data_IF_918429710408
#
_entry.id   IF_918429710408
#
_cell.length_a   1.000
_cell.length_b   1.000
_cell.length_c   1.000
_cell.angle_alpha   90.00
_cell.angle_beta   90.00
_cell.angle_gamma   90.00
#
_symmetry.space_group_name_H-M   'P 1'
#
loop_
_entity.id
_entity.type
_entity.pdbx_description
1 polymer ?
#
# COMPACT_ATOMS: atom_id res chain seq x y z
N UNK A 1 -29.84 -18.88 -0.85
CA UNK A 1 -30.80 -17.77 -2.03
C UNK A 1 -29.78 -16.56 -2.58
N UNK A 2 -29.36 -16.27 -3.69
CA UNK A 2 -28.75 -15.21 -3.78
C UNK A 2 -28.91 -13.95 -3.61
N UNK A 3 -28.52 -13.14 -2.54
CA UNK A 3 -29.05 -11.77 -2.23
C UNK A 3 -28.32 -11.11 -3.00
N UNK A 4 -29.68 -10.42 -4.07
CA UNK A 4 -29.39 -9.40 -5.23
C UNK A 4 -29.87 -7.71 -4.38
N UNK A 5 -29.35 -6.72 -4.32
CA UNK A 5 -29.01 -5.36 -3.81
C UNK A 5 -28.88 -4.51 -4.73
N UNK A 6 -29.08 -3.68 -4.59
CA UNK A 6 -28.84 -2.21 -5.34
C UNK A 6 -28.42 -1.26 -3.98
N UNK A 7 -27.35 -0.10 -4.52
CA UNK A 7 -26.38 1.04 -3.76
C UNK A 7 -26.96 2.00 -4.88
N UNK A 8 -26.89 3.47 -4.47
CA UNK A 8 -27.16 4.73 -5.58
C UNK A 8 -26.47 5.88 -4.77
N UNK A 9 -26.06 6.68 -5.43
CA UNK A 9 -25.42 7.92 -4.79
C UNK A 9 -25.34 8.66 -6.27
N UNK A 10 -25.74 10.40 -5.91
CA UNK A 10 -26.11 11.58 -6.83
C UNK A 10 -24.81 11.69 -7.37
N UNK A 11 -23.30 11.20 -6.07
CA UNK A 11 -22.04 11.59 -6.90
C UNK A 11 -20.92 9.55 -6.62
N UNK A 12 -20.57 9.88 -7.71
CA UNK A 12 -19.61 8.81 -7.51
C UNK A 12 -18.12 8.71 -8.14
N UNK A 13 -17.36 7.49 -7.58
CA UNK A 13 -16.07 7.56 -9.03
C UNK A 13 -16.08 6.32 -8.97
N UNK A 14 -15.85 5.74 -9.96
CA UNK A 14 -15.89 4.14 -11.19
C UNK A 14 -14.64 3.97 -10.57
N UNK A 15 -13.30 4.11 -10.03
CA UNK A 15 -12.25 3.87 -10.34
C UNK A 15 -11.24 4.40 -11.17
N UNK A 16 -11.96 5.11 -12.65
CA UNK A 16 -11.10 5.90 -13.69
C UNK A 16 -11.44 6.96 -13.21
N UNK A 17 -13.01 7.34 -13.07
CA UNK A 17 -13.82 8.98 -13.05
C UNK A 17 -14.35 9.09 -12.41
N UNK A 18 -14.81 10.71 -12.10
CA UNK A 18 -15.86 10.70 -11.76
C UNK A 18 -17.47 10.57 -12.41
N UNK A 19 -17.85 10.21 -12.18
CA UNK A 19 -19.49 9.82 -12.89
C UNK A 19 -20.64 11.12 -12.70
N UNK A 20 -20.84 11.75 -13.50
CA UNK A 20 -21.69 12.53 -13.65
C UNK A 20 -23.08 12.44 -13.81
N UNK A 21 -23.84 12.48 -12.98
CA UNK A 21 -25.45 12.36 -12.62
C UNK A 21 -25.30 11.21 -11.80
N UNK A 22 -24.58 10.82 -10.92
CA UNK A 22 -24.50 9.27 -10.07
C UNK A 22 -25.04 8.40 -10.56
N UNK A 23 -24.86 7.05 -9.96
CA UNK A 23 -24.51 5.78 -10.48
C UNK A 23 -25.41 5.23 -9.31
N UNK A 24 -26.19 3.84 -10.33
CA UNK A 24 -26.45 3.11 -9.51
C UNK A 24 -25.66 1.07 -9.87
N UNK A 25 -25.26 0.71 -8.23
CA UNK A 25 -24.74 -0.21 -8.57
C UNK A 25 -25.77 -1.55 -8.18
N UNK A 26 -25.55 -2.59 -9.02
CA UNK A 26 -26.51 -3.84 -8.37
C UNK A 26 -25.49 -4.60 -8.07
N UNK A 27 -25.59 -5.67 -7.05
CA UNK A 27 -24.70 -6.75 -6.38
C UNK A 27 -25.59 -7.61 -5.99
N UNK A 28 -25.40 -8.94 -6.51
CA UNK A 28 -25.18 -10.29 -5.75
C UNK A 28 -24.51 -11.42 -5.70
N UNK A 29 -24.73 -11.54 -4.56
CA UNK A 29 -23.66 -11.93 -3.58
C UNK A 29 -22.52 -11.76 -3.18
N UNK A 30 -21.22 -11.56 -3.57
CA UNK A 30 -19.84 -10.91 -3.43
C UNK A 30 -19.19 -10.37 -4.74
N UNK A 31 -20.25 -9.60 -5.66
CA UNK A 31 -20.34 -9.24 -6.95
C UNK A 31 -20.53 -7.99 -7.38
N UNK A 32 -20.49 -7.17 -8.21
CA UNK A 32 -20.96 -6.57 -9.24
C UNK A 32 -21.52 -7.02 -9.93
N UNK A 33 -22.91 -7.23 -10.86
CA UNK A 33 -23.77 -7.65 -11.53
C UNK A 33 -24.04 -6.68 -12.71
N UNK A 34 -24.07 -5.55 -12.50
CA UNK A 34 -24.80 -4.63 -13.17
C UNK A 34 -24.17 -2.86 -12.52
N UNK A 35 -24.16 -1.84 -13.09
CA UNK A 35 -23.53 -0.55 -13.08
C UNK A 35 -24.38 0.03 -13.92
N UNK A 36 -25.50 1.03 -13.77
CA UNK A 36 -26.17 1.77 -14.17
C UNK A 36 -25.91 3.55 -14.19
N UNK A 37 -26.20 4.29 -15.22
CA UNK A 37 -25.72 5.51 -14.80
C UNK A 37 -26.92 6.14 -14.06
N UNK A 38 -26.93 7.31 -12.69
CA UNK A 38 -27.95 8.08 -12.72
C UNK A 38 -29.11 7.22 -12.09
N UNK A 39 -30.68 7.72 -12.19
CA UNK A 39 -31.77 7.52 -11.69
C UNK A 39 -32.13 6.17 -12.41
N UNK A 40 -31.79 4.90 -12.59
CA UNK A 40 -32.73 4.08 -13.42
C UNK A 40 -33.90 3.20 -12.53
N UNK A 41 -34.45 2.48 -13.14
CA UNK A 41 -35.38 1.84 -12.67
C UNK A 41 -35.24 0.60 -11.99
N UNK A 42 -35.26 0.13 -10.91
CA UNK A 42 -34.58 -1.11 -10.54
C UNK A 42 -36.16 -2.37 -10.54
N UNK A 43 -35.82 -3.30 -11.05
CA UNK A 43 -37.02 -4.56 -10.20
C UNK A 43 -37.63 -4.29 -9.09
N UNK A 44 -38.79 -4.15 -9.10
CA UNK A 44 -39.39 -4.07 -7.17
C UNK A 44 -38.90 -5.09 -6.46
N UNK A 45 -38.46 -6.22 -6.62
CA UNK A 45 -37.70 -7.24 -5.67
C UNK A 45 -36.41 -6.58 -5.04
N UNK A 46 -35.30 -5.89 -6.01
CA UNK A 46 -34.09 -5.66 -5.71
C UNK A 46 -34.31 -4.24 -4.35
N UNK A 47 -33.73 -4.82 -3.11
CA UNK A 47 -33.45 -3.88 -2.58
C UNK A 47 -32.93 -2.99 -3.04
N UNK A 48 -32.94 -1.55 -2.54
CA UNK A 48 -32.16 -0.16 -3.08
C UNK A 48 -32.00 0.69 -1.56
N UNK A 49 -30.90 0.72 -1.77
CA UNK A 49 -29.82 1.53 -0.38
C UNK A 49 -29.55 3.03 -1.03
N UNK A 50 -29.84 3.78 -0.98
CA UNK A 50 -29.67 5.78 -1.15
C UNK A 50 -28.85 5.90 -0.29
N UNK A 51 -27.87 6.46 -0.91
CA UNK A 51 -26.52 7.06 -0.28
C UNK A 51 -26.12 8.52 -0.41
N UNK A 52 -26.12 9.47 0.86
CA UNK A 52 -25.34 10.56 0.56
C UNK A 52 -23.69 10.51 0.77
N UNK A 53 -23.06 11.81 -0.37
CA UNK A 53 -21.74 11.72 -0.13
C UNK A 53 -21.48 10.81 -1.55
N UNK A 54 -19.89 10.66 -1.76
CA UNK A 54 -19.24 10.42 -2.81
C UNK A 54 -19.41 8.35 -2.69
N UNK A 55 -19.93 7.64 -3.56
CA UNK A 55 -19.85 6.02 -3.90
C UNK A 55 -18.51 5.80 -4.43
N UNK A 56 -17.56 5.32 -4.07
CA UNK A 56 -16.33 4.63 -4.83
C UNK A 56 -16.11 3.50 -4.60
N UNK A 57 -15.23 2.29 -5.33
CA UNK A 57 -14.82 0.92 -4.61
C UNK A 57 -14.03 1.12 -3.47
N UNK A 58 -13.89 0.13 -3.17
CA UNK A 58 -13.18 0.38 -1.46
C UNK A 58 -11.70 0.63 -2.21
N UNK A 59 -11.07 1.03 -0.79
CA UNK A 59 -9.57 1.19 -0.94
C UNK A 59 -8.17 0.41 -1.10
N UNK A 60 -7.39 0.54 -2.10
CA UNK A 60 -6.36 -0.59 -1.82
C UNK A 60 -5.32 -0.40 -1.44
N UNK A 61 -4.58 -0.55 -0.17
CA UNK A 61 -3.13 -0.06 0.50
C UNK A 61 -2.34 -1.12 -0.23
N UNK A 62 -1.33 -0.58 -0.84
CA UNK A 62 -0.15 -1.60 -1.80
C UNK A 62 1.01 -1.39 -0.76
N UNK A 63 1.04 -1.34 -0.18
CA UNK A 63 2.06 -0.85 1.29
C UNK A 63 1.34 -0.81 2.91
N UNK A 64 2.05 -2.11 3.74
CA UNK A 64 2.03 -2.11 4.86
C UNK A 64 2.60 -3.01 5.40
N UNK A 65 2.76 -2.72 6.74
CA UNK A 65 3.24 -3.70 7.79
C UNK A 65 2.38 -4.32 8.67
N UNK A 66 1.32 -5.24 9.17
CA UNK A 66 0.60 -5.39 10.04
C UNK A 66 0.72 -6.22 10.97
N UNK A 67 1.74 -6.63 11.40
CA UNK A 67 2.87 -7.15 12.08
C UNK A 67 3.27 -5.70 13.35
N UNK A 68 2.98 -4.61 12.85
CA UNK A 68 3.39 -3.17 13.51
C UNK A 68 2.46 -2.00 13.63
N UNK A 69 2.62 -1.71 14.95
CA UNK A 69 1.25 -0.71 14.88
C UNK A 69 1.72 0.80 14.97
N UNK A 70 2.83 1.44 14.42
CA UNK A 70 3.67 2.06 13.67
C UNK A 70 4.16 2.80 15.13
N UNK A 71 5.32 2.17 15.87
CA UNK A 71 6.02 3.01 17.22
C UNK A 71 7.61 3.34 15.97
N UNK A 72 8.21 3.82 17.18
CA UNK A 72 9.71 4.06 16.93
C UNK A 72 10.43 2.96 16.89
N UNK A 73 11.71 2.56 16.24
CA UNK A 73 12.49 1.69 16.51
C UNK A 73 12.89 0.90 18.10
N UNK A 74 12.83 -0.18 18.17
CA UNK A 74 13.45 -0.78 19.89
C UNK A 74 12.11 -0.92 20.55
N UNK A 75 11.06 -0.01 20.08
CA UNK A 75 9.77 0.02 20.85
C UNK A 75 8.64 -0.92 21.03
N UNK A 76 7.92 -1.11 21.78
CA UNK A 76 6.55 -2.22 21.78
C UNK A 76 5.87 -2.06 20.58
N UNK A 77 5.61 -3.12 19.40
CA UNK A 77 5.03 -2.73 18.29
C UNK A 77 5.50 -1.76 16.74
N UNK A 78 6.73 -1.64 17.68
CA UNK A 78 7.65 -1.50 16.41
C UNK A 78 8.00 -2.38 15.09
N UNK A 79 8.48 -2.43 14.29
CA UNK A 79 9.25 -3.77 13.12
C UNK A 79 10.06 -4.50 13.53
N UNK A 80 10.88 -4.00 14.35
CA UNK A 80 11.94 -4.73 15.08
C UNK A 80 11.66 -5.23 16.33
N UNK A 81 10.46 -4.37 16.91
CA UNK A 81 9.82 -5.57 18.05
C UNK A 81 9.03 -6.95 17.85
N UNK A 82 8.49 -6.80 16.22
CA UNK A 82 7.41 -8.06 15.54
C UNK A 82 8.74 -9.35 15.36
N UNK A 83 9.69 -8.76 15.35
CA UNK A 83 10.91 -10.33 14.94
C UNK A 83 11.14 -10.75 15.96
N UNK A 84 11.22 -10.07 17.59
CA UNK A 84 11.13 -10.90 18.66
C UNK A 84 9.98 -11.00 19.41
N UNK A 85 8.63 -10.61 19.10
CA UNK A 85 7.47 -10.80 19.68
C UNK A 85 7.30 -12.03 19.27
N UNK A 86 6.10 -12.81 20.49
CA UNK A 86 5.20 -14.08 20.69
C UNK A 86 3.93 -14.33 19.80
N UNK A 87 4.01 -15.68 19.21
CA UNK A 87 2.75 -15.54 17.88
C UNK A 87 1.77 -14.56 18.58
N UNK A 88 0.51 -14.93 19.70
CA UNK A 88 -0.53 -14.61 19.83
C UNK A 88 -0.72 -13.63 20.14
N UNK A 89 0.96 -12.35 20.37
CA UNK A 89 0.86 -11.03 20.51
C UNK A 89 0.29 -10.25 19.03
N UNK A 90 1.34 -11.02 18.01
CA UNK A 90 1.47 -10.84 16.37
C UNK A 90 -0.09 -10.63 16.01
N UNK A 91 -0.72 -12.20 16.44
CA UNK A 91 -2.20 -12.04 15.39
C UNK A 91 -3.10 -11.21 16.42
N UNK A 92 -2.79 -10.50 17.37
CA UNK A 92 -3.61 -9.80 18.04
C UNK A 92 -3.89 -7.95 17.23
N UNK A 93 -1.91 -7.71 17.25
CA UNK A 93 -1.90 -6.56 16.41
C UNK A 93 -2.49 -6.64 14.78
N UNK A 94 -1.98 -7.65 14.18
CA UNK A 94 -2.74 -7.60 12.73
C UNK A 94 -4.17 -7.74 12.73
N UNK A 95 -4.99 -8.11 13.91
CA UNK A 95 -6.18 -8.65 13.59
C UNK A 95 -6.75 -6.93 14.12
N UNK A 96 -5.86 -6.18 15.05
CA UNK A 96 -6.45 -4.89 15.51
C UNK A 96 -6.49 -3.44 13.92
N UNK A 97 -5.21 -4.33 13.43
CA UNK A 97 -4.28 -3.07 12.07
C UNK A 97 -5.33 -3.55 11.22
N UNK A 98 -5.59 -4.84 10.92
CA UNK A 98 -6.90 -4.80 9.49
C UNK A 98 -7.96 -4.47 10.17
N UNK A 99 -8.65 -4.44 11.30
CA UNK A 99 -10.04 -3.28 11.86
C UNK A 99 -9.81 -1.96 11.54
N UNK A 100 -8.22 -1.28 11.92
CA UNK A 100 -8.06 0.08 11.19
C UNK A 100 -8.29 0.24 10.00
N UNK A 101 -7.92 -0.40 9.47
CA UNK A 101 -7.99 -0.10 7.75
C UNK A 101 -9.14 -0.69 7.31
N UNK A 102 -9.93 -1.18 7.30
CA UNK A 102 -11.71 -1.10 7.11
C UNK A 102 -12.60 -0.23 7.48
N UNK A 103 -12.38 0.13 9.05
CA UNK A 103 -12.82 0.99 9.59
C UNK A 103 -12.07 2.69 8.53
N UNK A 104 -10.67 2.87 8.03
CA UNK A 104 -11.10 3.91 6.94
C UNK A 104 -11.15 3.83 5.47
N UNK A 105 -11.62 2.92 5.26
CA UNK A 105 -12.53 2.24 4.07
C UNK A 105 -11.46 1.33 2.86
N UNK A 106 -10.09 0.85 3.50
CA UNK A 106 -9.40 -0.27 3.14
C UNK A 106 -10.01 -1.54 2.77
N UNK A 107 -10.43 -2.11 2.07
CA UNK A 107 -10.92 -3.67 1.55
C UNK A 107 -9.78 -4.27 1.08
N UNK A 108 -8.76 -3.80 0.57
CA UNK A 108 -7.51 -4.80 0.61
C UNK A 108 -6.23 -3.85 0.91
N UNK A 109 -5.56 -4.98 1.43
CA UNK A 109 -3.99 -4.66 1.91
C UNK A 109 -3.10 -5.15 1.55
N UNK A 110 -1.59 -4.87 0.67
CA UNK A 110 -0.47 -5.43 0.47
C UNK A 110 0.22 -5.78 1.51
N UNK A 111 0.57 -6.58 2.26
CA UNK A 111 1.70 -6.92 3.63
C UNK A 111 3.37 -6.49 2.49
N UNK A 112 4.09 -6.02 2.78
CA UNK A 112 5.30 -6.26 2.20
C UNK A 112 6.11 -6.55 3.38
N UNK A 113 6.11 -6.90 4.10
CA UNK A 113 7.31 -7.65 5.56
C UNK A 113 6.48 -7.79 6.93
N UNK A 114 6.35 -9.05 7.28
CA UNK A 114 5.93 -10.06 7.83
C UNK A 114 7.17 -10.57 8.72
N UNK A 115 7.04 -11.15 9.76
CA UNK A 115 7.80 -12.08 10.46
C UNK A 115 7.13 -13.85 10.34
N UNK A 116 8.08 -14.85 9.93
CA UNK A 116 7.39 -16.28 10.04
C UNK A 116 6.18 -16.43 9.12
N UNK A 117 5.92 -15.48 8.39
CA UNK A 117 4.89 -15.96 7.36
C UNK A 117 3.42 -15.46 8.30
N UNK A 118 3.31 -14.64 9.09
CA UNK A 118 2.01 -14.54 10.01
C UNK A 118 1.27 -14.08 9.30
N UNK A 119 1.41 -13.47 8.77
CA UNK A 119 0.10 -12.16 8.02
C UNK A 119 -0.73 -13.53 6.93
N UNK A 120 -0.14 -14.31 6.34
CA UNK A 120 -0.49 -15.55 5.48
C UNK A 120 -2.03 -16.25 5.94
N UNK A 121 -1.78 -16.45 7.70
CA UNK A 121 -2.72 -16.62 8.20
C UNK A 121 -3.56 -16.55 8.37
N UNK A 122 -3.75 -14.48 8.52
CA UNK A 122 -5.11 -13.99 8.49
C UNK A 122 -5.88 -13.90 6.96
N UNK A 123 -5.58 -14.63 5.89
CA UNK A 123 -5.90 -14.73 4.51
C UNK A 123 -7.13 -15.53 4.57
N UNK A 124 -8.22 -15.09 3.57
CA UNK A 124 -9.41 -15.81 4.02
C UNK A 124 -10.49 -15.68 4.90
N UNK A 125 -10.28 -14.88 6.05
CA UNK A 125 -11.34 -14.97 6.90
C UNK A 125 -12.62 -14.36 6.43
N UNK A 126 -13.16 -15.23 5.61
CA UNK A 126 -14.62 -14.67 5.42
C UNK A 126 -15.31 -14.64 6.39
N UNK A 127 -16.60 -13.37 6.15
CA UNK A 127 -17.64 -12.84 7.41
C UNK A 127 -17.02 -12.55 8.57
N UNK A 128 -15.54 -11.75 8.95
CA UNK A 128 -15.15 -11.62 9.92
C UNK A 128 -15.05 -9.68 9.69
N UNK A 129 -15.26 -9.13 8.73
CA UNK A 129 -15.51 -7.94 8.21
C UNK A 129 -13.97 -7.55 8.25
N UNK A 130 -13.22 -8.27 7.87
CA UNK A 130 -11.40 -7.80 7.47
C UNK A 130 -11.01 -7.31 6.34
N UNK A 131 -10.67 -6.17 5.75
CA UNK A 131 -10.04 -6.56 4.33
C UNK A 131 -8.84 -7.53 3.82
N UNK A 132 -9.34 -8.22 2.61
CA UNK A 132 -8.78 -8.84 2.16
C UNK A 132 -7.11 -8.71 2.05
N UNK A 133 -6.33 -9.59 2.39
CA UNK A 133 -4.72 -9.73 2.41
C UNK A 133 -4.05 -9.86 1.37
N UNK A 134 -3.26 -8.88 0.35
CA UNK A 134 -2.18 -10.08 -0.26
C UNK A 134 -0.35 -9.89 0.36
N UNK A 135 0.22 -10.74 0.69
CA UNK A 135 0.81 -10.68 1.18
C UNK A 135 2.39 -11.90 0.67
N UNK A 136 3.91 -10.61 1.40
CA UNK A 136 4.56 -10.91 0.59
C UNK A 136 5.78 -12.23 1.66
N UNK A 137 5.10 -12.27 2.55
CA UNK A 137 6.10 -12.65 3.84
C UNK A 137 7.48 -11.82 4.52
N UNK A 138 8.57 -12.10 5.24
CA UNK A 138 9.34 -11.93 5.52
C UNK A 138 10.34 -11.29 4.12
N UNK A 139 10.67 -9.59 3.95
CA UNK A 139 11.26 -9.60 3.17
C UNK A 139 12.62 -9.89 2.95
N UNK A 140 13.53 -10.18 1.64
CA UNK A 140 14.50 -10.46 1.33
C UNK A 140 15.08 -9.66 1.97
N UNK A 141 16.54 -10.05 2.47
CA UNK A 141 17.79 -9.00 2.44
C UNK A 141 18.78 -9.67 3.06
N UNK A 142 19.64 -8.92 2.85
CA UNK A 142 21.50 -9.45 3.35
C UNK A 142 21.90 -9.54 4.62
N UNK A 143 22.31 -10.20 4.98
CA UNK A 143 23.11 -10.08 6.30
C UNK A 143 23.29 -8.83 6.73
N UNK A 144 22.50 -9.06 8.18
CA UNK A 144 22.56 -7.39 8.76
C UNK A 144 22.12 -6.45 8.06
N UNK A 145 21.19 -6.26 6.80
CA UNK A 145 20.45 -5.40 5.53
C UNK A 145 19.26 -5.24 6.70
N UNK A 146 18.93 -4.06 5.82
CA UNK A 146 17.93 -3.60 6.54
C UNK A 146 16.24 -4.53 6.53
N UNK A 147 15.39 -4.28 7.56
CA UNK A 147 14.86 -5.45 8.03
C UNK A 147 14.99 -6.86 8.59
N UNK A 148 16.42 -6.93 8.51
CA UNK A 148 17.29 -8.21 8.79
C UNK A 148 16.67 -9.04 9.51
N UNK A 149 16.07 -8.41 11.32
CA UNK A 149 15.01 -8.83 12.10
C UNK A 149 13.87 -9.60 12.00
N UNK A 150 13.12 -9.56 10.98
CA UNK A 150 11.81 -9.99 10.23
C UNK A 150 12.27 -11.10 9.22
N UNK A 151 13.63 -11.77 9.47
CA UNK A 151 13.53 -13.34 9.44
C UNK A 151 14.05 -13.84 7.74
N UNK A 152 13.94 -12.48 6.66
CA UNK A 152 14.19 -12.75 5.32
C UNK A 152 15.79 -12.88 5.06
N UNK A 153 16.55 -13.28 5.68
CA UNK A 153 18.04 -12.74 5.01
C UNK A 153 18.49 -14.05 4.38
N UNK A 154 19.37 -13.69 3.40
CA UNK A 154 19.83 -14.30 2.37
C UNK A 154 21.10 -13.72 2.24
N UNK A 155 22.38 -15.19 1.80
CA UNK A 155 23.49 -15.05 1.66
C UNK A 155 24.04 -14.60 0.30
N UNK A 156 24.20 -13.90 -0.60
CA UNK A 156 24.38 -13.99 -1.93
C UNK A 156 25.39 -15.04 -2.09
N UNK A 157 26.41 -15.02 -1.36
CA UNK A 157 27.84 -15.73 -1.92
C UNK A 157 27.79 -17.21 -0.85
N UNK A 158 26.59 -17.63 -0.40
CA UNK A 158 26.52 -18.72 0.11
C UNK A 158 25.82 -19.46 -1.01
N UNK A 159 26.18 -20.88 -1.91
CA UNK A 159 24.98 -21.49 -3.07
C UNK A 159 24.35 -21.93 -2.61
N UNK A 160 22.97 -21.69 -2.95
CA UNK A 160 21.56 -22.50 -2.76
C UNK A 160 20.92 -21.09 -1.71
N UNK A 161 21.33 -20.01 -1.62
CA UNK A 161 20.67 -19.29 -0.49
C UNK A 161 19.48 -18.87 -1.01
N UNK A 162 20.05 -18.16 -2.16
CA UNK A 162 18.48 -17.27 -2.80
C UNK A 162 17.45 -18.68 -3.32
N UNK A 163 17.74 -19.66 -3.82
CA UNK A 163 16.60 -20.95 -4.32
C UNK A 163 16.13 -21.48 -3.05
N UNK A 164 16.99 -21.60 -1.87
CA UNK A 164 16.08 -21.54 -0.47
C UNK A 164 14.84 -20.64 -0.73
N UNK A 165 15.42 -19.30 -0.19
CA UNK A 165 14.28 -18.80 0.04
C UNK A 165 13.46 -18.79 -1.15
N UNK A 166 13.69 -18.59 -1.97
CA UNK A 166 12.41 -18.51 -2.85
C UNK A 166 11.20 -19.56 -3.00
N UNK A 167 11.98 -21.14 -3.06
CA UNK A 167 11.54 -22.38 -2.85
C UNK A 167 10.47 -22.18 -1.38
N UNK A 168 10.93 -21.68 -0.26
CA UNK A 168 9.88 -21.83 0.77
C UNK A 168 8.69 -20.83 0.63
N UNK A 169 9.52 -19.42 0.00
CA UNK A 169 7.86 -18.30 -0.63
C UNK A 169 6.57 -18.96 -1.60
N UNK A 170 7.35 -19.85 -2.18
CA UNK A 170 6.11 -20.86 -2.89
C UNK A 170 5.71 -21.57 -2.33
N UNK A 171 6.19 -22.63 -1.05
CA UNK A 171 6.11 -23.25 -0.40
C UNK A 171 4.98 -22.93 0.99
N UNK A 172 5.46 -21.91 0.99
CA UNK A 172 4.49 -20.96 1.70
C UNK A 172 2.70 -20.37 1.13
N UNK A 173 2.88 -20.40 -0.17
CA UNK A 173 2.26 -19.62 -0.88
C UNK A 173 1.92 -17.89 -0.57
N UNK A 174 3.20 -17.58 -1.17
CA UNK A 174 3.06 -16.15 -0.83
C UNK A 174 2.48 -15.44 -2.17
N UNK A 175 1.86 -14.18 -2.60
CA UNK A 175 1.37 -13.58 -3.20
C UNK A 175 1.91 -12.66 -4.55
N UNK A 176 3.48 -12.38 -3.61
CA UNK A 176 4.52 -11.82 -4.23
C UNK A 176 5.57 -11.68 -3.60
N UNK A 177 6.75 -11.44 -3.96
CA UNK A 177 8.31 -11.35 -3.14
C UNK A 177 8.33 -9.82 -2.92
N UNK A 178 8.76 -9.45 -1.51
CA UNK A 178 9.51 -8.64 -1.36
C UNK A 178 11.07 -8.51 -1.04
N UNK A 179 12.18 -7.78 -1.75
CA UNK A 179 13.32 -7.65 -1.44
C UNK A 179 13.79 -5.95 -0.70
N UNK A 180 14.64 -6.00 -0.31
CA UNK A 180 15.42 -4.91 0.59
C UNK A 180 16.66 -4.50 -0.44
N UNK A 181 16.05 -3.80 -1.42
CA UNK A 181 17.65 -3.60 -2.54
C UNK A 181 18.18 -2.02 -1.69
N UNK A 182 17.91 -1.28 -0.84
CA UNK A 182 18.44 -0.17 -0.43
C UNK A 182 18.53 -0.67 1.43
N UNK A 183 19.57 0.10 2.00
CA UNK A 183 18.78 0.35 3.71
C UNK A 183 17.99 0.78 3.88
N UNK A 184 17.07 1.29 4.77
CA UNK A 184 16.57 2.27 5.38
C UNK A 184 16.52 2.78 6.21
N UNK A 185 15.59 3.94 6.97
CA UNK A 185 15.29 4.13 8.17
C UNK A 185 15.34 3.38 9.29
N UNK A 186 14.60 2.42 8.97
CA UNK A 186 14.29 1.74 10.26
C UNK A 186 15.27 0.46 10.81
N UNK A 187 16.37 0.52 10.56
CA UNK A 187 17.53 -0.06 10.34
C UNK A 187 18.55 0.75 11.24
N UNK A 188 18.75 0.36 12.15
CA UNK A 188 20.31 1.16 12.53
C UNK A 188 21.55 0.59 12.05
N UNK A 189 22.17 1.38 11.37
CA UNK A 189 23.50 0.61 10.70
C UNK A 189 23.10 0.42 9.38
N UNK A 190 21.84 0.28 8.85
CA UNK A 190 21.92 -0.09 7.52
C UNK A 190 21.89 1.09 6.55
N UNK A 191 22.63 0.92 5.15
CA UNK A 191 23.45 2.25 4.39
C UNK A 191 21.94 2.64 3.66
N UNK A 192 21.30 3.98 4.03
CA UNK A 192 20.40 4.65 3.27
C UNK A 192 20.73 4.91 1.49
N UNK A 193 21.92 5.43 1.36
CA UNK A 193 22.64 5.64 0.29
C UNK A 193 22.96 5.13 -0.77
N UNK A 194 23.36 3.48 -0.16
CA UNK A 194 24.09 2.42 -1.12
C UNK A 194 22.98 1.26 -1.54
N UNK A 195 23.71 0.63 -2.35
CA UNK A 195 22.43 -0.58 -2.65
C UNK A 195 22.77 -1.64 -1.26
N UNK A 196 22.18 -2.86 -1.04
CA UNK A 196 22.25 -3.79 -0.76
C UNK A 196 22.53 -5.32 -1.06
N UNK A 197 22.34 -5.44 -2.80
CA UNK A 197 22.58 -6.57 -3.56
C UNK A 197 23.43 -5.86 -4.22
N UNK A 198 24.20 -6.54 -5.12
CA UNK A 198 25.22 -6.32 -6.63
C UNK A 198 24.30 -6.83 -7.40
N UNK A 199 24.13 -6.42 -8.95
CA UNK A 199 23.39 -6.57 -9.48
C UNK A 199 23.26 -7.83 -10.08
N UNK A 200 24.36 -9.10 -10.16
CA UNK A 200 24.33 -9.99 -10.91
C UNK A 200 23.43 -11.11 -9.45
N UNK A 201 23.52 -11.26 -8.33
CA UNK A 201 22.63 -11.93 -7.01
C UNK A 201 21.17 -11.19 -7.32
N UNK A 202 20.84 -10.04 -7.46
CA UNK A 202 19.51 -9.68 -7.19
C UNK A 202 18.67 -9.97 -8.52
N UNK A 203 19.30 -9.76 -10.09
CA UNK A 203 18.73 -10.50 -11.24
C UNK A 203 18.42 -11.82 -10.97
N UNK A 204 19.79 -13.16 -10.42
CA UNK A 204 19.57 -14.14 -10.19
C UNK A 204 18.25 -14.33 -8.93
N UNK A 205 18.04 -13.38 -8.22
CA UNK A 205 16.64 -13.90 -7.01
C UNK A 205 15.90 -13.31 -7.95
N UNK A 206 15.49 -12.13 -8.93
CA UNK A 206 14.52 -11.49 -9.69
C UNK A 206 13.99 -12.81 -11.23
N UNK A 207 15.44 -13.52 -11.82
CA UNK A 207 14.95 -14.67 -12.49
C UNK A 207 14.14 -15.61 -11.95
N UNK A 208 14.26 -16.35 -10.81
CA UNK A 208 14.50 -16.84 -9.71
C UNK A 208 12.80 -16.94 -9.46
N UNK A 209 12.41 -15.46 -8.93
CA UNK A 209 10.69 -15.14 -8.79
C UNK A 209 9.77 -15.43 -9.96
N UNK A 210 10.28 -15.10 -10.66
CA UNK A 210 10.00 -15.26 -12.28
C UNK A 210 9.13 -16.31 -12.78
N UNK A 211 10.64 -17.23 -12.51
CA UNK A 211 10.60 -18.64 -13.02
C UNK A 211 9.12 -19.43 -12.15
N UNK A 212 8.87 -19.02 -10.85
CA UNK A 212 8.13 -19.03 -10.28
C UNK A 212 6.72 -18.75 -10.09
N UNK A 213 6.40 -17.55 -11.23
CA UNK A 213 5.11 -17.30 -11.64
C UNK A 213 5.24 -16.20 -10.24
N UNK A 214 5.86 -15.57 -9.81
CA UNK A 214 5.72 -14.75 -8.77
C UNK A 214 6.04 -13.31 -9.52
N UNK A 215 5.75 -12.10 -8.67
CA UNK A 215 6.21 -10.85 -8.94
C UNK A 215 7.17 -10.47 -7.64
N UNK A 216 8.19 -9.43 -8.06
CA UNK A 216 9.09 -8.80 -6.69
C UNK A 216 9.34 -7.49 -7.00
N UNK A 217 8.53 -6.60 -5.56
CA UNK A 217 8.86 -5.76 -5.23
C UNK A 217 9.98 -5.50 -4.68
N UNK A 218 10.76 -3.72 -4.93
CA UNK A 218 12.13 -3.45 -4.22
C UNK A 218 11.91 -2.34 -3.64
N UNK A 219 12.47 -2.40 -2.23
CA UNK A 219 12.38 -1.23 -1.35
C UNK A 219 13.42 -0.59 -1.60
N UNK A 220 13.48 0.58 -2.02
CA UNK A 220 14.51 1.80 -2.75
C UNK A 220 14.28 3.23 -2.31
N UNK A 221 15.31 3.13 -1.45
CA UNK A 221 15.73 4.70 -0.91
C UNK A 221 16.66 5.23 -1.95
N UNK A 222 17.81 4.90 -1.97
CA UNK A 222 18.96 5.48 -3.02
C UNK A 222 18.87 5.30 -4.41
N UNK A 223 19.89 6.14 -4.50
CA UNK A 223 19.63 6.09 -6.25
C UNK A 223 20.31 4.96 -6.80
N UNK A 224 21.40 4.33 -5.98
CA UNK A 224 21.73 2.83 -6.30
C UNK A 224 20.93 1.72 -6.16
N UNK A 225 20.19 1.81 -5.16
CA UNK A 225 19.47 0.74 -4.90
C UNK A 225 18.54 0.79 -5.96
N UNK A 226 17.63 1.27 -6.56
CA UNK A 226 16.67 1.84 -7.27
C UNK A 226 17.47 1.57 -8.71
N UNK A 227 18.63 1.56 -9.37
CA UNK A 227 19.40 1.64 -10.70
C UNK A 227 19.46 0.18 -10.59
N UNK A 228 19.94 -0.55 -9.28
CA UNK A 228 20.27 -2.22 -9.38
C UNK A 228 18.83 -2.89 -9.49
N UNK A 229 18.09 -1.89 -8.90
CA UNK A 229 16.17 -2.78 -8.90
C UNK A 229 15.73 -3.31 -10.63
N UNK A 230 16.29 -1.93 -10.70
CA UNK A 230 15.48 -1.48 -12.66
C UNK A 230 16.57 -2.23 -13.06
N UNK A 231 17.47 -2.41 -13.37
CA UNK A 231 18.41 -3.58 -14.14
C UNK A 231 18.39 -4.90 -14.15
N UNK A 232 17.83 -5.44 -12.95
CA UNK A 232 17.85 -6.95 -12.02
C UNK A 232 16.80 -7.00 -12.85
N UNK A 233 15.71 -6.09 -13.33
CA UNK A 233 14.15 -6.48 -13.45
C UNK A 233 13.35 -6.58 -12.39
N UNK A 234 13.56 -6.09 -11.48
CA UNK A 234 12.16 -6.27 -10.55
C UNK A 234 10.51 -5.52 -11.17
N UNK A 235 9.60 -5.97 -10.77
CA UNK A 235 8.16 -5.81 -10.80
C UNK A 235 7.85 -4.34 -10.78
N UNK A 236 7.94 -3.92 -9.50
CA UNK A 236 8.20 -2.68 -8.94
C UNK A 236 9.22 -1.86 -7.84
N UNK A 237 8.73 -0.42 -7.64
CA UNK A 237 10.10 0.25 -6.42
C UNK A 237 8.83 0.64 -5.79
N UNK A 238 9.51 0.12 -4.48
CA UNK A 238 8.39 1.08 -3.53
C UNK A 238 9.73 1.86 -2.23
N UNK A 239 8.96 3.07 -2.15
CA UNK A 239 9.44 4.38 -1.38
C UNK A 239 9.90 5.37 -2.79
N UNK A 240 11.14 4.44 -3.76
CA UNK A 240 11.46 5.56 -4.51
C UNK A 240 12.13 6.61 -4.19
N UNK A 241 12.38 7.18 -3.12
CA UNK A 241 12.79 8.77 -2.59
C UNK A 241 14.22 9.00 -3.20
N UNK A 242 15.16 8.15 -3.86
CA UNK A 242 16.00 8.45 -4.86
C UNK A 242 16.96 9.17 -3.80
N UNK A 243 17.60 8.80 -2.58
CA UNK A 243 18.47 9.91 -1.92
C UNK A 243 19.72 9.73 -2.40
N UNK A 244 20.21 11.05 -2.30
CA UNK A 244 21.61 10.83 -3.08
C UNK A 244 22.44 12.11 -2.13
N UNK A 245 23.64 12.02 -2.00
CA UNK A 245 24.41 13.25 -1.13
C UNK A 245 24.01 14.19 -1.80
N UNK A 246 23.31 15.56 -0.69
CA UNK A 246 22.83 16.45 -1.38
C UNK A 246 21.40 16.95 -1.79
N UNK A 247 20.73 15.58 -1.48
CA UNK A 247 18.98 15.60 -1.72
C UNK A 247 18.33 14.20 -2.27
N UNK A 248 17.12 14.67 -2.45
CA UNK A 248 16.14 13.21 -3.15
C UNK A 248 15.66 13.79 -4.35
N UNK A 249 16.64 13.28 -5.45
CA UNK A 249 15.62 13.14 -6.69
C UNK A 249 15.60 12.36 -7.91
N UNK A 250 15.34 11.64 -8.25
CA UNK A 250 15.56 10.50 -9.77
C UNK A 250 16.41 11.22 -10.77
N UNK A 251 17.45 10.73 -10.91
CA UNK A 251 17.51 10.92 -12.08
C UNK A 251 16.79 11.07 -13.56
N UNK A 252 17.01 11.88 -14.69
CA UNK A 252 15.99 11.19 -15.45
C UNK A 252 16.22 10.83 -16.43
N UNK A 253 17.41 10.05 -16.32
CA UNK A 253 17.61 8.39 -16.93
C UNK A 253 17.23 7.05 -16.13
N UNK A 254 16.94 7.61 -15.18
CA UNK A 254 16.84 6.19 -14.21
C UNK A 254 15.22 6.37 -14.05
N UNK A 255 14.53 7.54 -14.36
CA UNK A 255 12.98 7.58 -14.81
C UNK A 255 12.92 7.08 -16.08
N UNK A 256 13.63 7.21 -17.34
CA UNK A 256 13.15 6.95 -18.44
C UNK A 256 13.36 5.41 -18.25
N UNK A 257 14.42 5.11 -17.26
CA UNK A 257 14.55 3.32 -17.28
C UNK A 257 13.16 2.97 -16.81
N UNK A 258 13.40 3.20 -15.97
CA UNK A 258 11.73 2.73 -15.17
C UNK A 258 10.52 2.80 -16.41
N UNK A 259 10.67 3.90 -16.77
CA UNK A 259 9.18 4.11 -17.50
C UNK A 259 8.77 2.50 -18.63
N UNK A 260 9.97 2.41 -19.33
CA UNK A 260 10.56 1.49 -20.56
C UNK A 260 10.72 0.45 -20.21
N UNK A 261 10.60 -0.02 -18.70
CA UNK A 261 10.51 -1.20 -18.24
C UNK A 261 8.91 -1.48 -17.72
N UNK A 262 8.00 -0.65 -18.13
CA UNK A 262 6.83 -0.56 -17.24
C UNK A 262 6.45 -1.05 -15.60
N UNK A 263 7.77 -0.43 -14.94
CA UNK A 263 7.33 -0.52 -13.67
C UNK A 263 6.43 0.22 -12.55
N UNK A 264 5.50 -0.28 -12.01
CA UNK A 264 5.44 -0.01 -11.04
C UNK A 264 5.85 0.83 -10.11
N UNK A 265 5.68 2.06 -9.26
CA UNK A 265 6.04 2.72 -8.13
C UNK A 265 5.09 3.22 -7.16
N UNK A 266 5.42 2.76 -5.87
CA UNK A 266 4.77 3.14 -4.89
C UNK A 266 5.43 3.93 -4.05
N UNK A 267 5.45 5.46 -4.09
CA UNK A 267 6.11 6.33 -3.14
C UNK A 267 5.72 6.37 -1.54
N UNK A 268 4.97 5.62 -1.40
CA UNK A 268 4.87 5.75 0.04
C UNK A 268 4.62 6.68 1.40
N UNK A 269 3.88 7.74 0.29
CA UNK A 269 3.20 9.29 0.67
C UNK A 269 2.24 8.78 1.83
N UNK A 270 1.98 9.83 3.07
CA UNK A 270 1.14 10.21 3.26
C UNK A 270 1.51 10.12 4.91
N UNK A 271 2.60 10.90 5.44
CA UNK A 271 2.48 11.11 6.51
C UNK A 271 2.04 12.26 7.65
N UNK A 272 1.96 11.77 8.77
CA UNK A 272 1.38 12.32 9.78
C UNK A 272 2.20 12.81 10.86
N UNK A 273 2.28 14.54 10.15
CA UNK A 273 3.63 15.23 10.89
C UNK A 273 3.36 15.23 12.71
N UNK A 274 1.84 15.58 12.58
CA UNK A 274 1.95 15.92 13.83
C UNK A 274 1.64 14.73 14.89
N UNK A 275 2.51 13.43 14.38
CA UNK A 275 2.42 12.39 15.27
C UNK A 275 4.14 11.73 15.71
N UNK A 276 4.58 12.74 15.08
CA UNK A 276 6.25 12.72 15.64
C UNK A 276 6.17 13.86 16.40
N UNK A 277 7.24 13.24 17.61
CA UNK A 277 7.73 14.10 18.67
C UNK A 277 8.36 15.19 17.94
N UNK A 278 8.37 16.34 18.50
CA UNK A 278 9.18 17.46 18.17
C UNK A 278 10.74 16.77 17.94
N UNK A 279 11.36 17.83 17.05
CA UNK A 279 12.44 17.18 16.74
C UNK A 279 13.71 16.85 18.09
N UNK A 280 13.56 17.80 19.29
CA UNK A 280 14.46 18.26 19.95
C UNK A 280 14.22 16.17 21.02
N UNK A 281 13.23 15.65 21.02
CA UNK A 281 12.76 14.82 21.57
C UNK A 281 13.47 13.19 20.51
N UNK A 282 13.57 13.57 19.37
CA UNK A 282 13.83 12.21 18.27
C UNK A 282 14.99 11.52 19.02
N UNK A 283 15.02 10.35 18.89
CA UNK A 283 16.22 9.31 18.64
C UNK A 283 17.71 9.72 18.18
N UNK A 284 18.75 9.96 19.12
CA UNK A 284 19.81 10.06 18.89
C UNK A 284 20.44 9.73 16.82
N UNK A 285 20.20 8.63 16.59
CA UNK A 285 20.26 8.05 15.49
C UNK A 285 19.61 8.75 14.60
N UNK A 286 18.13 9.05 14.36
CA UNK A 286 17.61 9.62 14.02
C UNK A 286 18.01 11.13 13.58
N UNK A 287 18.72 11.33 14.40
CA UNK A 287 19.04 13.10 14.18
C UNK A 287 20.33 12.99 13.19
N UNK A 288 20.95 12.20 13.91
CA UNK A 288 22.17 11.92 13.10
C UNK A 288 22.13 11.63 11.55
N UNK A 289 21.09 10.83 11.39
CA UNK A 289 20.78 10.48 9.83
C UNK A 289 20.35 11.42 9.26
N UNK A 290 18.92 12.10 10.01
CA UNK A 290 18.54 13.43 8.84
C UNK A 290 19.66 14.22 9.05
N UNK A 291 20.56 14.94 9.47
CA UNK A 291 21.61 15.52 9.75
C UNK A 291 22.82 15.09 7.93
N UNK A 292 22.50 13.99 8.21
CA UNK A 292 23.95 12.98 6.88
C UNK A 292 22.86 13.25 6.03
N UNK A 293 21.50 12.96 5.63
CA UNK A 293 21.05 13.09 4.27
C UNK A 293 20.27 14.84 4.34
N UNK A 294 21.41 15.56 5.23
CA UNK A 294 20.30 17.52 5.17
C UNK A 294 19.34 17.45 4.93
N UNK A 295 18.49 16.62 5.54
CA UNK A 295 17.37 17.26 5.72
C UNK A 295 16.99 17.54 7.28
N UNK A 296 16.97 19.27 7.04
CA UNK A 296 16.64 20.73 7.98
C UNK A 296 15.39 21.12 8.77
N UNK A 297 14.38 20.65 7.30
CA UNK A 297 13.11 20.97 7.06
C UNK A 297 12.33 19.82 6.46
N UNK A 298 11.73 19.08 7.82
CA UNK A 298 10.66 17.92 7.74
C UNK A 298 9.67 18.10 6.52
N UNK A 299 8.83 18.96 6.92
CA UNK A 299 7.45 19.26 6.09
C UNK A 299 7.77 19.28 4.90
N UNK A 300 8.93 20.66 4.15
CA UNK A 300 9.50 20.73 3.02
C UNK A 300 9.91 19.60 2.28
N UNK A 301 10.74 18.42 3.22
CA UNK A 301 10.93 17.06 2.64
C UNK A 301 9.70 16.08 2.09
N UNK A 302 8.91 16.43 3.19
CA UNK A 302 7.41 15.72 2.64
C UNK A 302 6.70 16.36 1.71
N UNK A 303 6.85 17.75 1.46
CA UNK A 303 5.85 18.36 -0.04
C UNK A 303 7.19 18.14 -1.11
N UNK A 304 8.59 18.13 -0.82
CA UNK A 304 9.00 17.69 -1.90
C UNK A 304 8.83 16.30 -2.89
N UNK A 305 8.79 15.39 -1.62
CA UNK A 305 8.39 13.85 -1.85
C UNK A 305 7.22 13.65 -3.10
N UNK A 306 6.32 14.38 -2.42
CA UNK A 306 4.63 14.67 -2.86
C UNK A 306 4.64 15.84 -4.48
N UNK A 307 6.21 16.32 -4.43
CA UNK A 307 5.98 17.49 -5.88
C UNK A 307 6.88 16.40 -6.92
N UNK A 308 7.65 15.65 -6.35
CA UNK A 308 9.01 14.99 -7.30
C UNK A 308 7.60 13.49 -7.63
N UNK A 309 6.48 12.74 -7.54
CA UNK A 309 5.38 12.46 -7.84
C UNK A 309 5.29 12.47 -9.38
N UNK A 310 5.09 13.84 -9.45
CA UNK A 310 4.74 14.59 -10.88
C UNK A 310 5.47 14.16 -12.01
N UNK A 311 6.97 14.23 -11.60
CA UNK A 311 8.14 13.35 -12.70
C UNK A 311 7.38 12.21 -12.85
N UNK A 312 7.00 11.68 -11.72
CA UNK A 312 6.61 9.90 -12.15
C UNK A 312 5.87 9.66 -13.57
N UNK A 313 4.41 11.14 -13.10
CA UNK A 313 3.40 10.81 -13.58
C UNK A 313 3.88 11.44 -15.50
N UNK A 314 4.44 12.03 -15.08
CA UNK A 314 5.19 13.01 -16.71
C UNK A 314 6.16 12.18 -17.21
N UNK A 315 6.66 11.30 -16.81
CA UNK A 315 6.95 10.38 -17.88
C UNK A 315 6.53 8.93 -18.06
N UNK A 316 5.01 9.22 -17.52
CA UNK A 316 4.30 7.89 -17.78
C UNK A 316 4.30 6.98 -17.02
N UNK A 317 5.10 6.95 -15.73
CA UNK A 317 5.48 5.80 -14.99
C UNK A 317 4.06 5.33 -14.28
N UNK A 318 3.46 3.97 -13.60
CA UNK A 318 2.74 3.86 -13.02
C UNK A 318 2.66 4.29 -11.44
N UNK A 319 2.06 5.07 -10.90
CA UNK A 319 1.77 5.26 -9.55
C UNK A 319 0.95 4.31 -8.90
N UNK A 320 1.40 3.66 -7.99
CA UNK A 320 0.24 3.42 -6.68
C UNK A 320 0.14 3.88 -5.25
N UNK A 321 -0.50 4.05 -4.32
CA UNK A 321 -0.90 4.17 -3.20
C UNK A 321 -0.83 3.00 -2.30
N UNK A 322 0.72 3.03 -1.15
CA UNK A 322 0.45 2.43 -0.38
C UNK A 322 1.02 3.54 0.94
N UNK A 323 0.56 2.98 1.56
CA UNK A 323 0.99 4.13 3.30
C UNK A 323 2.30 3.66 3.90
N UNK A 324 2.83 2.48 3.77
CA UNK A 324 3.54 2.16 4.47
C UNK A 324 3.20 2.03 5.97
N UNK A 325 2.31 1.64 5.97
CA UNK A 325 1.41 1.53 7.25
C UNK A 325 2.21 0.66 8.47
N UNK A 326 2.16 1.36 9.69
CA UNK A 326 2.91 0.44 11.01
C UNK A 326 4.49 0.55 10.74
N UNK A 327 5.46 1.31 9.81
CA UNK A 327 6.33 1.59 9.51
C UNK A 327 6.96 2.43 10.61
N UNK A 328 6.28 3.72 10.83
CA UNK A 328 6.58 4.61 11.87
C UNK A 328 5.08 5.55 12.38
N UNK A 329 5.47 5.97 14.06
CA UNK A 329 4.87 7.15 14.30
C UNK A 329 3.47 7.68 13.46
N UNK A 330 4.51 8.30 12.20
CA UNK A 330 3.18 8.98 11.51
C UNK A 330 2.81 8.77 10.52
N UNK A 331 2.86 6.96 10.48
CA UNK A 331 2.00 5.92 8.97
C UNK A 331 1.18 4.68 10.08
N UNK A 332 0.40 5.23 10.77
CA UNK A 332 0.11 4.37 11.35
C UNK A 332 -1.43 3.86 10.85
N UNK A 333 -1.88 2.50 10.94
CA UNK A 333 -3.07 2.01 10.17
C UNK A 333 -4.13 2.54 9.96
N UNK A 334 -5.08 2.94 8.75
CA UNK A 334 -6.38 3.59 8.30
C UNK A 334 -5.78 4.99 7.76
N UNK A 335 -4.59 5.40 7.55
CA UNK A 335 -4.26 6.77 6.73
C UNK A 335 -4.03 6.75 5.63
N UNK A 336 -4.07 5.82 4.67
CA UNK A 336 -4.15 5.35 3.04
C UNK A 336 -4.81 7.08 2.26
N UNK A 337 -5.69 7.25 2.76
CA UNK A 337 -6.36 8.70 2.56
C UNK A 337 -5.30 9.93 2.33
N UNK A 338 -4.31 10.03 3.20
CA UNK A 338 -3.24 11.35 3.28
C UNK A 338 -1.99 10.97 2.00
N UNK A 339 -2.18 9.63 1.39
CA UNK A 339 -1.10 9.35 0.52
C UNK A 339 -1.94 9.59 -0.70
N UNK A 340 -3.26 9.31 -0.48
CA UNK A 340 -3.80 10.25 -1.93
C UNK A 340 -3.91 11.62 -2.14
N UNK A 341 -4.01 12.62 -0.95
CA UNK A 341 -4.16 13.99 -0.22
C UNK A 341 -3.10 14.49 -0.74
N UNK A 342 -1.68 13.95 -0.25
CA UNK A 342 -0.62 14.22 -1.04
C UNK A 342 -0.18 14.08 -2.13
N UNK A 343 -0.64 13.27 -3.20
CA UNK A 343 -0.65 13.09 -4.75
C UNK A 343 -1.15 14.84 -5.06
N UNK A 344 -2.71 14.98 -4.86
CA UNK A 344 -3.44 16.38 -4.95
C UNK A 344 -2.31 17.52 -4.53
N UNK A 345 -2.11 17.33 -3.55
CA UNK A 345 -1.19 18.68 -3.14
C UNK A 345 -0.09 18.42 -3.83
N UNK A 346 0.77 17.47 -3.76
CA UNK A 346 1.90 17.45 -5.08
C UNK A 346 1.45 18.15 -6.43
N UNK A 347 -0.22 17.93 -7.12
CA UNK A 347 -0.26 18.80 -8.28
C UNK A 347 -1.28 17.92 -9.14
N UNK A 348 -1.09 16.48 -8.62
CA UNK A 348 -2.00 15.17 -9.04
C UNK A 348 -3.68 15.70 -9.67
N UNK A 349 -4.46 15.45 -10.62
CA UNK A 349 -5.41 15.62 -10.98
C UNK A 349 -6.13 14.85 -9.59
N UNK A 350 -7.41 15.10 -9.50
CA UNK A 350 -7.63 14.23 -7.99
C UNK A 350 -8.73 12.74 -8.48
N UNK A 351 -9.28 12.71 -9.85
CA UNK A 351 -9.33 11.63 -10.33
C UNK A 351 -8.17 10.48 -10.59
N UNK A 352 -7.08 10.64 -11.13
CA UNK A 352 -5.98 9.87 -11.41
C UNK A 352 -5.36 9.58 -9.89
N UNK A 353 -5.31 10.93 -9.06
CA UNK A 353 -4.50 9.99 -7.61
C UNK A 353 -5.83 9.56 -6.55
N UNK A 354 -6.86 9.33 -6.78
CA UNK A 354 -7.88 8.81 -6.28
C UNK A 354 -7.74 7.31 -7.09
N UNK A 355 -7.45 6.91 -8.29
CA UNK A 355 -7.58 5.79 -9.47
C UNK A 355 -6.00 5.21 -8.45
N UNK A 356 -4.74 5.49 -7.91
CA UNK A 356 -3.42 5.34 -7.25
C UNK A 356 -4.34 4.32 -6.29
N UNK A 357 -5.50 4.61 -5.35
CA UNK A 357 -5.47 3.80 -4.36
C UNK A 357 -6.84 2.81 -4.57
N UNK A 358 -6.99 3.09 -5.67
CA UNK A 358 -8.67 2.17 -6.29
C UNK A 358 -8.26 1.19 -7.52
N UNK A 359 -8.44 1.42 -8.30
CA UNK A 359 -8.17 0.88 -9.77
C UNK A 359 -6.46 0.33 -10.00
N UNK A 360 -6.17 0.99 -9.75
CA UNK A 360 -4.53 1.00 -10.53
C UNK A 360 -3.48 0.67 -9.15
N UNK A 361 -3.89 0.33 -7.80
CA UNK A 361 -3.59 -0.40 -7.01
C UNK A 361 -4.09 -1.66 -7.02
N UNK A 362 -5.41 -2.29 -7.07
CA UNK A 362 -6.18 -3.56 -7.80
C UNK A 362 -5.16 -4.25 -8.36
N UNK A 363 -4.80 -3.38 -9.79
CA UNK A 363 -4.23 -4.23 -10.98
C UNK A 363 -3.05 -4.79 -10.64
N UNK A 364 -2.57 -3.52 -9.56
CA UNK A 364 -0.85 -4.15 -9.14
C UNK A 364 -0.79 -5.43 -8.03
N UNK A 365 -1.91 -5.23 -7.14
CA UNK A 365 -1.89 -6.30 -6.41
C UNK A 365 -2.70 -7.52 -6.77
N UNK A 366 -3.08 -7.37 -8.07
CA UNK A 366 -3.91 -8.78 -8.93
C UNK A 366 -5.04 -8.72 -8.53
N UNK A 367 -6.18 -8.21 -7.64
CA UNK A 367 -7.28 -8.42 -7.32
C UNK A 367 -8.18 -8.31 -7.91
N UNK A 368 -9.30 -8.61 -8.60
CA UNK A 368 -10.46 -8.21 -9.02
C UNK A 368 -11.34 -6.96 -8.36
N UNK A 369 -10.95 -6.23 -7.68
CA UNK A 369 -11.87 -5.17 -7.13
C UNK A 369 -11.37 -3.63 -7.69
N UNK A 370 -11.15 -1.98 -7.17
CA UNK A 370 -11.19 -1.30 -7.05
C UNK A 370 -11.69 -0.77 -8.24
N UNK A 371 -12.88 -0.99 -8.36
CA UNK A 371 -13.60 -0.48 -9.46
C UNK A 371 -15.30 -0.96 -9.51
N UNK A 372 -16.12 0.03 -9.55
CA UNK A 372 -17.54 0.00 -9.90
C UNK A 372 -17.82 -0.83 -11.43
N UNK A 373 -17.85 -2.03 -11.47
CA UNK A 373 -17.58 -2.58 -12.66
C UNK A 373 -18.08 -4.14 -12.81
N UNK A 374 -19.27 -4.36 -13.51
CA UNK A 374 -19.81 -5.82 -13.46
C UNK A 374 -18.60 -6.95 -13.79
N UNK A 375 -18.88 -7.82 -12.71
CA UNK A 375 -17.82 -9.15 -12.71
C UNK A 375 -16.71 -8.49 -11.27
N UNK A 376 -16.77 -7.38 -11.26
CA UNK A 376 -15.65 -7.35 -9.95
C UNK A 376 -16.42 -7.49 -8.68
N UNK A 377 -15.76 -7.50 -7.85
CA UNK A 377 -15.70 -7.85 -6.13
C UNK A 377 -16.80 -6.34 -5.81
N UNK A 378 -18.05 -7.06 -4.79
CA UNK A 378 -18.26 -5.38 -4.64
C UNK A 378 -18.15 -5.16 -3.17
N UNK A 379 -16.23 -4.77 -2.78
CA UNK A 379 -15.52 -3.93 -2.26
C UNK A 379 -16.36 -2.50 -2.42
N UNK A 380 -17.35 -1.89 -1.49
CA UNK A 380 -17.46 -0.34 -1.75
C UNK A 380 -17.27 0.46 -0.68
N UNK A 381 -17.47 1.76 -0.92
CA UNK A 381 -16.67 2.57 0.27
C UNK A 381 -17.56 4.08 -0.10
N UNK A 382 -18.01 4.63 0.84
CA UNK A 382 -18.85 5.97 1.10
C UNK A 382 -18.18 6.76 1.62
N UNK A 383 -17.98 7.63 0.92
CA UNK A 383 -17.10 8.93 2.09
C UNK A 383 -18.30 10.03 2.24
N UNK A 384 -18.11 10.45 3.06
CA UNK A 384 -18.89 11.69 3.46
C UNK A 384 -18.71 13.28 3.12
N UNK A 385 -19.18 13.72 1.76
CA UNK A 385 -18.75 15.12 1.10
C UNK A 385 -18.51 14.78 -0.57
N UNK A 386 -18.35 15.89 -1.12
CA UNK A 386 -18.22 15.48 -2.69
C UNK A 386 -16.72 15.33 -2.43
N UNK A 387 -16.06 14.60 -3.52
CA UNK A 387 -14.65 13.98 -3.36
C UNK A 387 -13.98 14.51 -4.52
N UNK A 388 -14.83 15.00 -5.78
CA UNK A 388 -14.14 15.29 -6.76
C UNK A 388 -13.70 17.02 -6.33
N UNK A 389 -14.28 17.33 -5.48
CA UNK A 389 -13.80 19.17 -5.13
C UNK A 389 -12.77 19.06 -4.03
N UNK A 390 -12.99 17.96 -2.70
CA UNK A 390 -11.93 17.72 -1.57
C UNK A 390 -12.02 16.29 -1.32
N UNK A 391 -10.92 16.38 -1.39
CA UNK A 391 -10.16 14.47 -1.71
C UNK A 391 -9.95 14.50 -0.24
N UNK A 392 -9.84 15.00 0.92
CA UNK A 392 -10.14 14.81 2.21
C UNK A 392 -10.85 14.31 2.73
N UNK A 393 -12.29 13.82 2.03
CA UNK A 393 -13.52 13.29 1.96
C UNK A 393 -12.86 11.79 2.40
N UNK A 394 -11.64 11.56 1.39
CA UNK A 394 -11.83 9.93 1.50
C UNK A 394 -10.85 9.90 3.05
N UNK A 395 -11.03 10.66 4.03
CA UNK A 395 -10.60 10.08 5.21
C UNK A 395 -12.14 10.49 6.33
N UNK A 396 -13.06 10.50 5.64
CA UNK A 396 -14.53 10.52 6.13
C UNK A 396 -15.18 9.19 5.94
N UNK A 397 -15.10 7.75 5.61
CA UNK A 397 -16.15 6.95 5.56
C UNK A 397 -17.08 7.16 6.36
N UNK A 398 -18.43 6.67 5.40
CA UNK A 398 -19.19 6.65 6.40
C UNK A 398 -20.23 5.35 6.10
N UNK A 399 -20.02 4.34 5.24
CA UNK A 399 -19.89 3.16 5.25
C UNK A 399 -19.47 2.51 3.88
N UNK A 400 -18.74 1.01 4.01
CA UNK A 400 -18.13 0.10 3.79
C UNK A 400 -18.58 -1.35 3.55
N UNK A 401 -18.39 -1.66 2.46
CA UNK A 401 -18.91 -3.18 1.92
C UNK A 401 -18.07 -4.10 1.41
N UNK A 402 -17.46 -5.23 2.23
CA UNK A 402 -16.71 -6.00 1.87
C UNK A 402 -17.43 -7.40 1.19
N UNK A 403 -17.40 -7.53 0.25
CA UNK A 403 -17.60 -8.17 -0.94
C UNK A 403 -19.30 -8.48 -0.54
N UNK A 404 -19.63 -7.53 -0.63
CA UNK A 404 -21.55 -6.80 -0.81
C UNK A 404 -21.89 -7.28 0.47
N UNK A 405 -21.00 -7.71 1.56
CA UNK A 405 -21.53 -7.16 2.70
C UNK A 405 -21.11 -5.95 3.58
N UNK A 406 -22.23 -5.50 4.33
CA UNK A 406 -22.12 -4.13 4.89
C UNK A 406 -20.71 -4.45 6.42
N UNK A 407 -19.98 -3.57 6.62
CA UNK A 407 -19.45 -4.27 7.62
C UNK A 407 -18.68 -2.99 8.57
N UNK A 408 -19.28 -1.88 7.70
CA UNK A 408 -19.37 -0.41 8.77
C UNK A 408 -20.29 0.43 8.46
N UNK A 409 -21.30 0.72 9.00
CA UNK A 409 -22.17 2.38 8.85
C UNK A 409 -21.97 3.41 9.74
N UNK A 410 -21.89 4.38 9.71
CA UNK A 410 -21.93 5.46 10.35
C UNK A 410 -23.37 5.51 10.62
N UNK A 411 -24.58 5.15 10.13
CA UNK A 411 -25.95 5.25 10.07
C UNK A 411 -26.28 4.87 11.57
N UNK A 412 -27.04 5.18 11.63
CA UNK A 412 -27.85 4.65 13.06
C UNK A 412 -28.82 3.80 12.59
N UNK A 413 -28.74 2.38 12.90
CA UNK A 413 -29.55 1.62 12.27
C UNK A 413 -31.28 2.16 12.46
N UNK A 414 -32.03 1.70 11.45
CA UNK A 414 -33.39 1.91 12.01
C UNK A 414 -33.28 0.44 12.93
N UNK A 415 -33.77 1.08 14.14
CA UNK A 415 -34.36 -0.03 15.33
C UNK A 415 -35.76 -0.63 15.03
#
# INVERSE_FOLDING_TARGET
>A
MSTRWAIRADRAFDGRGFVRGGLTVVVETDRIVGVEPGMCVLPPDVPLTEVDGTLLPGLVDCHVHLVAAGTFPGSPGSLEWAGAAGASALDDVITTNLRAQVAAGVTTVRDLGDVDFRVLGHRGRKGEGLPRVVAAGPPLTIPAGHCHYLGGVVDPDEPGSLERAVAERVERGVDVVKVMASGGFLTPGSDQLGAQFELAPLRRLVDLVHAAGLRIVAHTHSVPGAEVAVAAGADGLEHFTCLAQGGAAAPTELLERVAAAGMTVDPTLGNDPSRFPPVSDMPPHILEMLARLGITDRDEHFARAARNTLRLREHGIRVVSGLDAGANPAKPHGLLWKSVAELVRGGWPVDEAVATATSAAADDCGVEAGRLEAGHLADLLVVDGDLSTDVTALGRPSAVWLGGVEVMSARPHPG
#
